data_IF_488122441712
#
_entry.id   IF_488122441712
#
_cell.length_a   1.000
_cell.length_b   1.000
_cell.length_c   1.000
_cell.angle_alpha   90.00
_cell.angle_beta   90.00
_cell.angle_gamma   90.00
#
_symmetry.space_group_name_H-M   'P 1'
#
loop_
_entity.id
_entity.type
_entity.pdbx_description
1 polymer ?
#
# COMPACT_ATOMS: atom_id res chain seq x y z
N UNK A 1 -6.57 -24.48 7.94
CA UNK A 1 -5.11 -23.82 7.29
C UNK A 1 -4.71 -23.00 8.20
N UNK A 2 -3.56 -23.27 9.25
CA UNK A 2 -3.01 -22.72 10.70
C UNK A 2 -2.51 -21.51 10.30
N UNK A 3 -3.08 -19.99 10.86
CA UNK A 3 -2.63 -18.52 10.25
C UNK A 3 -1.71 -18.83 11.32
N UNK A 4 -0.14 -18.38 11.19
CA UNK A 4 0.40 -17.69 12.20
C UNK A 4 0.58 -16.29 12.62
N UNK A 5 -0.24 -14.96 11.77
CA UNK A 5 -0.43 -14.04 12.46
C UNK A 5 -2.01 -13.77 11.62
N UNK A 6 -2.74 -13.60 12.63
CA UNK A 6 -3.75 -12.74 12.30
C UNK A 6 -3.94 -11.21 12.91
N UNK A 7 -3.99 -10.29 12.10
CA UNK A 7 -4.69 -9.05 12.60
C UNK A 7 -5.78 -8.74 12.28
N UNK A 8 -6.61 -8.02 12.95
CA UNK A 8 -7.92 -8.07 12.96
C UNK A 8 -8.07 -6.40 13.20
N UNK A 9 -8.80 -5.39 11.88
CA UNK A 9 -9.36 -4.18 12.23
C UNK A 9 -8.12 -3.22 12.73
N UNK A 10 -6.97 -3.46 12.60
CA UNK A 10 -6.00 -2.90 12.88
C UNK A 10 -6.09 -1.43 12.56
N UNK A 11 -5.74 -0.50 13.45
CA UNK A 11 -5.41 0.63 13.15
C UNK A 11 -3.56 1.56 13.88
N UNK A 12 -3.20 1.70 13.20
CA UNK A 12 -2.30 2.57 13.72
C UNK A 12 -1.71 4.19 13.30
N UNK A 13 -1.14 4.74 14.21
CA UNK A 13 -0.76 6.00 13.71
C UNK A 13 0.39 6.66 14.29
N UNK A 14 1.44 7.61 13.85
CA UNK A 14 3.09 8.12 14.48
C UNK A 14 2.63 8.29 15.48
N UNK A 15 3.85 8.69 16.34
CA UNK A 15 3.55 9.36 17.40
C UNK A 15 3.30 11.11 17.33
N UNK A 16 3.43 11.43 15.89
CA UNK A 16 2.62 12.98 15.74
C UNK A 16 1.27 13.07 15.52
N UNK A 17 0.39 11.95 15.95
CA UNK A 17 -0.81 11.47 15.20
C UNK A 17 -1.35 11.30 13.93
N UNK A 18 0.00 10.85 12.65
CA UNK A 18 -1.00 10.47 11.86
C UNK A 18 -1.03 9.39 11.40
N UNK A 19 -2.35 9.38 10.78
CA UNK A 19 -2.83 7.79 10.81
C UNK A 19 -2.23 7.02 9.14
N UNK A 20 -1.84 5.90 9.85
CA UNK A 20 -0.83 5.03 8.68
C UNK A 20 -1.79 4.19 8.28
N UNK A 21 -2.58 3.66 8.85
CA UNK A 21 -3.77 2.73 8.09
C UNK A 21 -4.71 2.60 9.34
N UNK A 22 -5.57 2.47 8.70
CA UNK A 22 -7.35 1.78 9.53
C UNK A 22 -7.96 0.70 9.49
N UNK A 23 -8.87 0.33 10.19
CA UNK A 23 -9.17 -1.28 10.12
C UNK A 23 -8.32 -2.17 8.41
N UNK A 24 -7.28 -2.30 9.44
CA UNK A 24 -6.24 -3.22 8.52
C UNK A 24 -6.68 -4.78 8.86
N UNK A 25 -6.92 -5.65 8.22
CA UNK A 25 -7.33 -7.19 8.09
C UNK A 25 -6.50 -7.68 7.69
N UNK A 26 -5.51 -8.69 8.00
CA UNK A 26 -4.72 -9.61 7.29
C UNK A 26 -4.52 -10.89 8.00
N UNK A 27 -4.11 -12.14 6.92
CA UNK A 27 -4.01 -13.41 8.01
C UNK A 27 -2.74 -14.09 6.95
N UNK A 28 -2.11 -14.45 7.72
CA UNK A 28 -0.62 -14.46 7.24
C UNK A 28 -0.22 -16.45 7.75
N UNK A 29 -0.01 -17.04 6.47
CA UNK A 29 0.03 -19.08 7.00
C UNK A 29 1.32 -19.08 6.56
N UNK A 30 1.53 -20.60 6.17
CA UNK A 30 3.01 -20.81 5.47
C UNK A 30 2.95 -20.50 3.92
N UNK A 31 2.63 -19.09 3.65
CA UNK A 31 2.65 -18.58 2.34
C UNK A 31 3.73 -17.51 2.65
N UNK A 32 4.49 -16.99 1.18
CA UNK A 32 5.31 -16.03 1.02
C UNK A 32 4.50 -14.35 0.55
N UNK A 33 4.25 -14.14 1.81
CA UNK A 33 3.85 -12.61 1.20
C UNK A 33 4.60 -11.21 1.04
N UNK A 34 4.34 -9.76 0.12
CA UNK A 34 4.78 -9.60 -0.10
C UNK A 34 4.25 -7.94 0.65
N UNK A 35 5.00 -7.25 1.38
CA UNK A 35 4.03 -5.41 1.69
C UNK A 35 4.54 -4.83 0.98
N UNK A 36 3.88 -4.37 -0.11
CA UNK A 36 4.04 -3.38 -1.06
C UNK A 36 3.21 -1.94 -0.47
N UNK A 37 3.69 -0.73 -0.74
CA UNK A 37 3.32 0.58 -0.38
C UNK A 37 3.98 1.86 -0.21
N UNK A 38 3.38 3.19 -0.34
CA UNK A 38 4.11 4.17 -0.26
C UNK A 38 5.04 4.11 0.93
N UNK A 39 6.05 5.44 0.82
CA UNK A 39 6.82 5.27 1.97
C UNK A 39 5.92 6.32 2.87
N UNK A 40 6.00 5.42 4.31
CA UNK A 40 5.34 6.01 5.31
C UNK A 40 3.81 5.65 5.08
N UNK A 41 3.47 4.99 4.54
CA UNK A 41 2.59 3.49 4.53
C UNK A 41 2.63 2.78 6.10
N UNK A 42 3.43 2.63 6.94
CA UNK A 42 3.83 2.17 7.85
C UNK A 42 4.28 0.67 7.97
N UNK A 43 4.87 0.08 6.68
CA UNK A 43 5.14 -1.05 6.39
C UNK A 43 5.82 -1.66 7.79
N UNK A 44 7.12 -0.80 7.79
CA UNK A 44 7.95 -0.85 8.96
C UNK A 44 7.00 -1.30 10.63
N UNK A 45 5.93 -0.24 10.78
CA UNK A 45 5.44 -0.38 11.88
C UNK A 45 4.37 -1.57 11.75
N UNK A 46 3.83 -1.77 10.50
CA UNK A 46 2.69 -3.04 10.73
C UNK A 46 3.91 -4.75 11.13
N UNK A 47 5.32 -4.84 10.67
CA UNK A 47 6.22 -5.77 10.60
C UNK A 47 6.72 -5.53 12.50
N UNK A 48 6.43 -4.36 13.26
CA UNK A 48 6.83 -3.87 14.67
C UNK A 48 6.10 -4.65 15.28
N UNK A 49 4.94 -3.95 14.68
CA UNK A 49 3.34 -4.44 15.46
C UNK A 49 2.93 -6.17 15.19
N UNK A 50 3.46 -7.10 14.27
CA UNK A 50 3.63 -8.35 14.37
C UNK A 50 4.31 -8.66 14.97
N UNK A 51 6.23 -8.15 14.67
CA UNK A 51 6.46 -9.14 16.33
C UNK A 51 6.48 -8.58 17.45
N UNK A 52 4.98 -7.92 17.68
CA UNK A 52 5.25 -7.64 19.21
C UNK A 52 6.13 -6.55 19.97
N UNK A 53 6.67 -5.52 19.32
CA UNK A 53 7.65 -5.05 19.44
C UNK A 53 6.76 -3.41 20.06
N UNK A 54 5.48 -3.19 19.20
CA UNK A 54 4.61 -2.01 19.38
C UNK A 54 3.43 -2.51 19.20
N UNK A 55 2.75 -2.00 20.02
CA UNK A 55 1.10 -2.24 20.84
C UNK A 55 0.03 -1.61 19.48
N UNK A 56 -1.13 -2.04 18.97
CA UNK A 56 -1.70 -1.11 18.00
C UNK A 56 -2.32 -0.12 18.67
N UNK A 57 -2.28 1.00 17.97
CA UNK A 57 -3.81 1.96 18.68
C UNK A 57 -5.38 1.34 19.06
N UNK A 58 -5.81 0.47 18.03
CA UNK A 58 -6.97 -0.37 18.04
C UNK A 58 -6.82 -1.51 17.21
N UNK A 59 -7.62 -2.69 17.31
CA UNK A 59 -8.01 -4.31 16.71
C UNK A 59 -7.01 -4.99 17.43
N UNK A 60 -6.82 -6.09 17.23
CA UNK A 60 -6.04 -7.32 17.90
C UNK A 60 -5.54 -7.93 16.71
N UNK A 61 -4.05 -8.65 17.61
CA UNK A 61 -3.30 -9.15 16.89
C UNK A 61 -3.07 -10.75 17.76
N UNK A 62 -3.68 -12.39 16.78
CA UNK A 62 -3.10 -13.24 17.00
C UNK A 62 -2.06 -13.54 16.74
N UNK A 63 -0.91 -14.17 17.48
CA UNK A 63 0.39 -14.49 16.53
C UNK A 63 -0.04 -15.94 16.92
N UNK A 64 0.08 -17.06 16.10
CA UNK A 64 0.19 -18.25 16.30
C UNK A 64 1.66 -19.29 15.73
N UNK A 65 2.07 -19.81 16.87
CA UNK A 65 3.70 -20.38 16.52
C UNK A 65 4.97 -19.33 17.07
N UNK A 66 6.00 -19.64 16.71
CA UNK A 66 7.01 -19.01 16.59
C UNK A 66 7.27 -17.58 15.41
N UNK A 67 8.23 -16.71 15.49
CA UNK A 67 8.40 -15.48 14.62
C UNK A 67 9.73 -14.91 15.15
N UNK A 68 10.48 -14.85 13.47
CA UNK A 68 12.11 -14.65 13.36
C UNK A 68 11.88 -13.49 12.73
N UNK A 69 12.73 -12.25 13.30
CA UNK A 69 12.70 -10.89 12.69
C UNK A 69 14.35 -10.75 11.99
N UNK A 70 14.59 -10.74 11.18
CA UNK A 70 15.87 -10.87 10.13
C UNK A 70 16.67 -9.62 11.06
N UNK A 71 17.30 -9.34 11.31
CA UNK A 71 18.29 -7.80 12.02
C UNK A 71 19.31 -8.10 11.78
N UNK A 72 19.44 -6.78 10.57
CA UNK A 72 20.36 -6.31 9.67
C UNK A 72 21.58 -5.52 10.65
N UNK A 73 21.76 -4.84 11.51
CA UNK A 73 22.49 -3.92 11.76
C UNK A 73 22.64 -4.50 13.10
N UNK A 74 23.80 -5.25 12.66
CA UNK A 74 24.99 -5.77 14.09
C UNK A 74 25.82 -4.81 14.58
N UNK A 75 26.39 -5.00 15.74
CA UNK A 75 27.86 -3.76 16.64
C UNK A 75 28.59 -4.67 15.43
N UNK A 76 29.79 -4.10 15.06
CA UNK A 76 31.33 -4.62 14.98
C UNK A 76 32.18 -5.21 16.00
N UNK A 77 31.79 -5.13 17.00
CA UNK A 77 32.63 -5.61 18.30
C UNK A 77 32.02 -7.15 18.41
N UNK A 78 31.19 -6.84 17.90
CA UNK A 78 30.32 -8.68 18.48
C UNK A 78 30.60 -9.86 17.65
N UNK A 79 30.74 -11.12 18.49
CA UNK A 79 31.09 -12.37 17.56
C UNK A 79 30.07 -12.97 16.91
N UNK A 80 30.35 -13.96 16.23
CA UNK A 80 29.43 -14.63 15.52
C UNK A 80 28.70 -15.59 16.72
N UNK A 81 29.57 -16.25 17.64
CA UNK A 81 28.41 -16.85 18.04
C UNK A 81 27.15 -16.03 18.83
N UNK A 82 27.77 -14.33 19.33
CA UNK A 82 26.98 -13.60 20.17
C UNK A 82 25.90 -13.51 18.96
N UNK A 83 25.74 -13.14 17.80
CA UNK A 83 24.95 -13.08 17.09
C UNK A 83 23.97 -14.44 16.83
N UNK A 84 24.79 -15.27 16.82
CA UNK A 84 24.25 -16.30 16.61
C UNK A 84 22.92 -16.80 17.93
N UNK A 85 23.24 -16.17 19.20
CA UNK A 85 22.81 -16.46 20.27
C UNK A 85 22.89 -17.69 20.90
N UNK A 86 24.64 -17.86 20.49
CA UNK A 86 24.89 -19.30 21.11
C UNK A 86 25.97 -19.39 21.95
N UNK A 87 26.51 -18.36 22.46
CA UNK A 87 27.46 -18.13 23.79
C UNK A 87 27.57 -18.87 24.86
N UNK A 88 26.12 -18.91 25.31
CA UNK A 88 25.93 -19.15 26.59
C UNK A 88 25.91 -21.23 26.40
N UNK A 89 25.27 -21.28 25.77
CA UNK A 89 25.06 -22.43 25.49
C UNK A 89 26.34 -23.32 25.13
N UNK A 90 26.71 -22.52 24.37
CA UNK A 90 28.26 -23.09 23.95
C UNK A 90 29.17 -23.10 24.89
N UNK A 91 29.12 -21.89 26.10
CA UNK A 91 30.24 -21.89 27.02
C UNK A 91 29.53 -23.33 28.05
N UNK A 92 28.27 -22.85 28.20
CA UNK A 92 27.66 -24.16 28.70
C UNK A 92 28.13 -25.78 28.84
N UNK A 93 28.29 -26.45 27.14
CA UNK A 93 28.80 -27.32 26.67
C UNK A 93 30.63 -27.55 27.55
N UNK A 94 30.68 -26.57 26.78
CA UNK A 94 32.28 -26.41 27.16
C UNK A 94 32.94 -26.83 28.59
N UNK A 95 32.32 -26.22 29.70
CA UNK A 95 32.17 -26.33 30.55
C UNK A 95 31.95 -27.69 31.36
N UNK A 96 31.19 -28.51 30.60
CA UNK A 96 30.78 -29.78 30.63
C UNK A 96 32.14 -31.09 30.59
N UNK A 97 32.17 -30.74 29.13
CA UNK A 97 33.19 -30.99 28.30
C UNK A 97 34.92 -30.90 29.10
N UNK A 98 35.07 -30.19 29.88
CA UNK A 98 36.26 -29.77 31.26
C UNK A 98 35.74 -30.14 32.15
N UNK A 99 34.99 -30.77 32.89
CA UNK A 99 34.79 -31.43 33.88
C UNK A 99 34.21 -30.32 35.17
N UNK A 100 34.37 -28.85 34.84
CA UNK A 100 33.76 -27.98 35.86
C UNK A 100 32.04 -27.74 35.34
N UNK A 101 30.98 -28.59 34.91
CA UNK A 101 29.50 -28.41 34.56
C UNK A 101 29.16 -29.02 35.98
N UNK A 102 28.07 -27.90 36.25
CA UNK A 102 27.65 -28.46 37.25
C UNK A 102 25.94 -29.60 37.24
N UNK A 103 25.43 -30.19 37.66
CA UNK A 103 24.16 -30.81 37.55
C UNK A 103 23.09 -29.88 36.31
N UNK A 104 22.79 -28.32 37.16
CA UNK A 104 22.13 -27.75 35.70
C UNK A 104 22.63 -27.33 34.43
N UNK A 105 24.13 -26.89 34.34
CA UNK A 105 24.41 -27.33 33.11
C UNK A 105 24.50 -28.96 32.36
N UNK A 106 24.45 -29.98 33.01
CA UNK A 106 23.88 -31.28 32.04
C UNK A 106 22.39 -31.54 32.17
N UNK A 107 21.94 -30.79 32.79
CA UNK A 107 20.66 -30.78 32.44
C UNK A 107 20.06 -30.28 31.56
N UNK A 108 20.48 -28.58 30.96
CA UNK A 108 20.01 -27.95 29.96
C UNK A 108 20.96 -28.31 28.70
N UNK A 109 22.02 -28.74 28.78
CA UNK A 109 22.64 -29.14 28.00
C UNK A 109 22.42 -29.72 26.30
N UNK A 110 22.75 -28.61 25.31
CA UNK A 110 22.31 -29.26 23.74
C UNK A 110 23.66 -29.82 23.40
N UNK A 111 23.65 -31.06 23.44
CA UNK A 111 24.66 -31.43 22.35
C UNK A 111 24.75 -31.65 21.77
N UNK A 112 23.60 -30.89 20.45
CA UNK A 112 23.34 -30.69 19.28
C UNK A 112 23.60 -29.59 18.81
N UNK A 113 23.82 -28.56 19.28
CA UNK A 113 23.99 -27.41 19.13
C UNK A 113 24.83 -27.19 18.06
N UNK A 114 26.28 -28.12 18.61
CA UNK A 114 27.34 -27.23 17.51
C UNK A 114 27.17 -28.21 16.16
N UNK A 115 26.77 -28.95 16.00
CA UNK A 115 26.17 -29.67 14.55
C UNK A 115 25.19 -29.07 14.04
N UNK A 116 24.61 -28.18 14.82
CA UNK A 116 23.39 -27.28 14.04
C UNK A 116 23.56 -25.92 13.79
N UNK A 117 24.93 -25.37 14.29
CA UNK A 117 25.51 -23.98 13.90
C UNK A 117 26.25 -24.31 12.70
N UNK A 118 27.12 -25.21 12.88
CA UNK A 118 27.88 -25.69 11.40
C UNK A 118 26.81 -26.14 10.38
N UNK A 119 25.85 -26.53 10.07
CA UNK A 119 25.18 -26.85 9.29
C UNK A 119 24.16 -25.32 8.95
N UNK A 120 24.31 -24.65 10.08
CA UNK A 120 23.23 -23.36 9.42
C UNK A 120 24.67 -22.47 8.79
N UNK A 121 25.22 -22.81 9.44
CA UNK A 121 26.48 -21.21 8.46
C UNK A 121 26.84 -22.20 6.76
N UNK A 122 27.39 -23.67 7.63
CA UNK A 122 27.21 -24.62 5.88
C UNK A 122 25.94 -24.17 4.70
N UNK A 123 24.56 -23.94 5.19
CA UNK A 123 23.90 -23.49 4.39
C UNK A 123 23.75 -22.14 3.63
N UNK A 124 24.73 -21.19 4.50
CA UNK A 124 24.54 -19.92 4.23
C UNK A 124 25.64 -19.88 3.86
N UNK A 125 26.80 -20.53 3.28
CA UNK A 125 28.11 -20.85 2.42
C UNK A 125 29.21 -20.04 3.57
N UNK A 126 29.14 -20.32 4.56
CA UNK A 126 30.33 -19.58 5.17
C UNK A 126 30.69 -21.05 6.36
N UNK A 127 30.65 -22.04 5.44
CA UNK A 127 31.32 -23.15 6.13
C UNK A 127 32.82 -23.29 6.96
N UNK A 128 32.76 -23.46 7.94
CA UNK A 128 34.32 -23.07 8.65
C UNK A 128 34.43 -21.67 9.02
N UNK A 129 33.61 -20.87 9.32
CA UNK A 129 33.54 -19.90 9.60
C UNK A 129 34.21 -19.88 11.51
N UNK A 130 34.89 -19.26 12.02
CA UNK A 130 35.04 -19.76 13.29
C UNK A 130 34.60 -18.45 14.44
N UNK A 131 33.79 -19.04 15.04
CA UNK A 131 32.84 -18.49 15.82
C UNK A 131 32.92 -17.19 17.01
N UNK A 132 34.30 -17.20 17.52
CA UNK A 132 35.15 -15.56 17.80
C UNK A 132 35.34 -14.85 17.05
N UNK A 133 35.05 -15.06 16.07
CA UNK A 133 35.09 -13.82 14.68
C UNK A 133 34.82 -13.05 15.05
N UNK A 134 34.79 -11.52 14.87
CA UNK A 134 33.72 -10.25 15.03
C UNK A 134 33.33 -10.31 14.18
N UNK A 135 32.00 -9.62 13.76
CA UNK A 135 31.20 -9.28 12.59
C UNK A 135 31.97 -7.62 11.36
N UNK A 136 32.80 -6.84 12.82
CA UNK A 136 33.69 -5.99 12.09
C UNK A 136 34.27 -6.57 10.69
N UNK A 137 35.23 -7.37 11.03
CA UNK A 137 36.13 -8.18 10.13
C UNK A 137 35.28 -9.19 8.97
N UNK A 138 33.76 -9.03 8.82
CA UNK A 138 33.18 -9.87 7.97
C UNK A 138 32.37 -9.01 6.89
N UNK A 139 32.55 -9.02 5.22
CA UNK A 139 32.10 -8.26 4.29
C UNK A 139 30.35 -8.23 4.70
N UNK A 140 30.06 -7.23 4.32
CA UNK A 140 28.50 -7.17 3.92
C UNK A 140 27.72 -8.05 3.97
N UNK A 141 28.01 -8.83 2.40
CA UNK A 141 27.07 -10.30 2.23
C UNK A 141 27.41 -11.71 3.57
N UNK A 142 28.42 -11.06 4.14
CA UNK A 142 29.13 -12.46 5.33
C UNK A 142 28.44 -11.76 6.03
N UNK A 143 28.12 -10.74 6.90
CA UNK A 143 26.96 -10.36 7.80
C UNK A 143 25.89 -10.88 7.74
N UNK A 144 25.10 -10.61 6.59
CA UNK A 144 23.54 -10.81 6.92
C UNK A 144 23.48 -12.59 6.21
N UNK A 145 24.65 -13.45 6.05
CA UNK A 145 24.41 -14.83 5.73
C UNK A 145 24.62 -15.46 7.26
N UNK A 146 25.63 -14.42 8.36
CA UNK A 146 25.41 -15.18 9.68
C UNK A 146 24.06 -14.53 10.33
N UNK A 147 23.59 -13.86 9.68
CA UNK A 147 22.25 -12.96 10.39
C UNK A 147 20.74 -13.96 9.76
N UNK A 148 21.27 -14.86 8.49
CA UNK A 148 20.26 -15.98 8.34
C UNK A 148 20.74 -17.09 8.66
N UNK A 149 21.81 -17.26 9.23
CA UNK A 149 22.04 -18.57 10.19
C UNK A 149 21.71 -18.65 11.38
N UNK A 150 21.58 -17.58 11.95
CA UNK A 150 20.65 -17.42 13.53
C UNK A 150 19.28 -17.77 13.09
N UNK A 151 18.82 -16.97 12.13
CA UNK A 151 17.01 -17.56 11.58
C UNK A 151 17.35 -18.78 11.15
N UNK A 152 17.78 -19.42 10.82
CA UNK A 152 18.19 -20.97 10.55
C UNK A 152 18.23 -21.78 11.46
N UNK A 153 18.60 -21.18 12.65
CA UNK A 153 19.23 -21.77 13.77
C UNK A 153 18.03 -22.16 14.96
N UNK A 154 17.08 -20.47 14.62
CA UNK A 154 16.34 -20.58 15.56
C UNK A 154 14.77 -21.24 14.92
N UNK A 155 14.40 -21.73 13.70
CA UNK A 155 13.76 -22.09 12.93
C UNK A 155 12.38 -21.95 13.19
N UNK A 156 11.92 -20.34 12.64
CA UNK A 156 10.55 -19.90 13.68
C UNK A 156 9.08 -20.15 12.23
N UNK A 157 8.57 -20.23 12.57
CA UNK A 157 6.71 -20.84 11.98
C UNK A 157 6.77 -19.20 10.87
N UNK A 158 7.33 -18.05 11.20
CA UNK A 158 7.28 -17.03 10.17
C UNK A 158 8.41 -16.04 10.47
N UNK A 159 9.04 -16.06 8.95
CA UNK A 159 9.38 -14.81 8.85
C UNK A 159 9.02 -13.43 8.49
N UNK A 160 9.42 -12.52 9.61
CA UNK A 160 9.35 -11.02 9.29
C UNK A 160 10.50 -9.91 8.61
N UNK A 161 10.33 -9.81 7.77
CA UNK A 161 11.75 -9.23 7.03
C UNK A 161 11.21 -7.53 6.92
N UNK A 162 11.92 -6.96 7.14
CA UNK A 162 11.67 -5.17 6.40
C UNK A 162 12.63 -4.64 6.15
N UNK A 163 12.86 -4.35 5.01
CA UNK A 163 13.67 -4.18 3.32
C UNK A 163 14.62 -4.49 3.51
N UNK A 164 14.58 -6.17 3.26
CA UNK A 164 15.86 -6.89 4.01
C UNK A 164 17.08 -6.90 2.42
N UNK A 165 16.58 -6.26 1.49
CA UNK A 165 17.76 -6.01 0.44
C UNK A 165 18.24 -4.76 0.21
N UNK A 166 18.35 -4.04 1.18
CA UNK A 166 18.72 -2.42 1.64
C UNK A 166 19.88 -2.69 1.85
N UNK A 167 20.70 -1.64 1.59
CA UNK A 167 21.52 -1.47 1.84
C UNK A 167 23.23 -3.06 1.50
N UNK A 168 22.25 -3.84 0.90
CA UNK A 168 23.33 -5.11 0.66
C UNK A 168 23.94 -5.17 -0.66
N UNK A 169 25.12 -6.08 -0.99
CA UNK A 169 25.56 -6.08 -2.41
C UNK A 169 24.40 -7.10 -2.68
N UNK A 170 25.55 -7.73 -4.08
CA UNK A 170 24.72 -8.63 -5.06
C UNK A 170 24.58 -10.04 -4.02
N UNK A 171 25.69 -10.86 -3.34
CA UNK A 171 26.14 -11.68 -2.81
C UNK A 171 24.60 -11.57 -1.34
N UNK A 172 24.74 -10.86 -0.90
CA UNK A 172 23.80 -10.59 -0.12
C UNK A 172 22.10 -10.55 -0.64
N UNK A 173 21.77 -10.05 -1.12
CA UNK A 173 20.69 -10.00 -2.43
C UNK A 173 20.71 -11.83 -2.61
N UNK A 174 21.10 -12.15 -3.12
CA UNK A 174 21.34 -13.23 -3.61
C UNK A 174 20.54 -14.97 -2.39
N UNK A 175 21.39 -14.44 -1.11
CA UNK A 175 21.19 -14.87 -0.15
C UNK A 175 19.77 -14.62 0.41
N UNK A 176 19.13 -13.25 0.78
CA UNK A 176 18.32 -13.45 1.21
C UNK A 176 16.77 -14.02 0.15
N UNK A 177 16.84 -14.13 -1.17
CA UNK A 177 16.26 -14.49 -2.45
C UNK A 177 16.11 -16.17 -2.24
N UNK A 178 17.42 -16.76 -1.58
CA UNK A 178 17.47 -18.28 -1.33
C UNK A 178 16.84 -18.47 -0.54
N UNK A 179 16.73 -17.67 0.94
CA UNK A 179 16.27 -17.91 1.90
C UNK A 179 14.75 -18.00 2.07
N UNK A 180 14.33 -16.95 1.19
CA UNK A 180 12.87 -16.96 1.39
C UNK A 180 12.12 -17.92 0.08
N UNK A 181 12.95 -18.31 -0.80
CA UNK A 181 12.71 -19.18 -1.92
C UNK A 181 12.47 -20.69 -1.01
N UNK A 182 13.85 -20.82 -0.32
CA UNK A 182 13.60 -22.00 0.27
C UNK A 182 12.61 -22.69 1.87
N UNK A 183 11.96 -21.44 2.54
CA UNK A 183 11.31 -21.35 3.84
C UNK A 183 10.20 -22.13 3.66
N UNK A 184 9.84 -22.79 4.51
CA UNK A 184 8.65 -23.56 4.94
C UNK A 184 7.82 -23.35 5.88
N UNK A 185 7.89 -22.23 6.38
CA UNK A 185 7.10 -21.74 6.79
C UNK A 185 6.56 -20.35 6.53
N UNK A 186 5.43 -19.22 6.79
CA UNK A 186 5.40 -18.40 6.57
C UNK A 186 6.59 -17.19 6.32
N UNK A 187 6.13 -16.29 5.06
CA UNK A 187 7.04 -14.85 4.95
C UNK A 187 6.64 -13.78 4.63
N UNK A 188 6.44 -12.85 5.41
CA UNK A 188 6.20 -11.70 5.45
C UNK A 188 7.14 -10.35 5.68
N UNK A 189 7.28 -10.10 3.67
CA UNK A 189 8.51 -9.16 3.65
C UNK A 189 7.83 -7.78 3.39
N UNK A 190 8.28 -6.86 3.77
CA UNK A 190 8.21 -5.39 3.47
C UNK A 190 9.29 -5.25 2.41
N UNK A 191 9.38 -4.79 1.39
CA UNK A 191 10.21 -4.45 -0.18
C UNK A 191 9.64 -3.86 -0.87
N UNK A 192 10.94 -2.79 -1.42
CA UNK A 192 10.83 -2.35 -3.16
C UNK A 192 11.66 -2.96 -3.79
N UNK A 193 11.96 -4.13 -3.39
CA UNK A 193 12.95 -5.22 -4.93
C UNK A 193 11.92 -6.05 -5.58
N UNK A 194 11.60 -5.44 -6.78
CA UNK A 194 10.92 -6.40 -7.64
C UNK A 194 11.71 -7.55 -7.77
N UNK A 195 12.20 -8.16 -7.58
CA UNK A 195 13.03 -9.35 -8.19
C UNK A 195 12.56 -9.94 -6.96
N UNK A 196 12.91 -9.80 -5.47
CA UNK A 196 11.99 -10.57 -4.53
C UNK A 196 10.81 -10.76 -4.38
N UNK A 197 9.67 -9.49 -4.71
CA UNK A 197 8.57 -9.78 -4.35
C UNK A 197 8.27 -10.40 -6.08
N UNK A 198 8.79 -10.98 -6.88
CA UNK A 198 8.67 -11.55 -7.69
C UNK A 198 8.13 -13.02 -6.93
N UNK A 199 8.96 -13.37 -6.58
CA UNK A 199 8.90 -14.92 -5.59
C UNK A 199 8.02 -14.99 -4.83
N UNK A 200 6.77 -14.04 -4.44
CA UNK A 200 5.72 -13.86 -3.27
C UNK A 200 4.52 -14.68 -4.44
N UNK A 201 4.47 -15.51 -3.28
CA UNK A 201 2.46 -16.17 -3.64
C UNK A 201 1.95 -14.59 -3.40
N UNK A 202 1.73 -13.83 -2.77
CA UNK A 202 0.91 -12.80 -2.68
C UNK A 202 1.58 -11.57 -2.05
N UNK A 203 0.93 -10.56 -2.65
CA UNK A 203 1.51 -8.94 -2.36
C UNK A 203 -0.22 -8.94 -1.77
N UNK A 204 0.43 -7.99 -0.39
CA UNK A 204 -0.49 -7.00 -0.12
C UNK A 204 0.15 -5.71 -0.29
N UNK A 205 -1.09 -4.67 -0.55
CA UNK A 205 -0.63 -2.90 -0.62
C UNK A 205 -0.88 -2.42 0.36
N UNK A 206 -0.25 -1.76 1.79
CA UNK A 206 -0.21 -1.08 2.75
C UNK A 206 -0.94 0.61 1.81
N UNK A 207 -2.58 0.53 1.99
CA UNK A 207 -2.55 2.27 2.24
C UNK A 207 -3.20 2.90 3.61
N UNK A 208 -3.32 3.82 3.54
CA UNK A 208 -3.95 4.72 4.79
C UNK A 208 -5.92 4.35 5.20
N UNK A 209 -5.98 3.57 3.91
CA UNK A 209 -7.92 2.85 3.89
C UNK A 209 -7.64 1.98 4.47
N UNK A 210 -6.83 0.95 4.34
CA UNK A 210 -6.95 -0.31 4.61
C UNK A 210 -5.75 -0.90 3.49
N UNK A 211 -5.58 -2.37 3.61
CA UNK A 211 -4.99 -3.53 2.69
C UNK A 211 -6.34 -3.69 1.19
N UNK A 212 -4.95 -3.64 0.15
CA UNK A 212 -5.74 -4.79 -0.91
C UNK A 212 -4.10 -5.81 -1.14
N UNK A 213 -5.28 -6.89 -1.80
CA UNK A 213 -4.46 -8.19 -1.60
C UNK A 213 -4.42 -8.48 -2.74
N UNK A 214 -3.34 -9.10 -3.35
CA UNK A 214 -3.22 -9.72 -5.09
C UNK A 214 -2.50 -10.81 -5.47
N UNK A 215 -2.79 -11.66 -5.66
CA UNK A 215 -2.45 -13.45 -5.61
C UNK A 215 -1.43 -12.69 -6.97
N UNK A 216 -0.24 -13.49 -6.60
CA UNK A 216 1.30 -13.60 -7.53
C UNK A 216 1.95 -12.90 -6.73
N UNK A 217 3.27 -12.91 -7.89
CA UNK A 217 4.29 -12.02 -7.45
C UNK A 217 3.77 -10.63 -7.99
N UNK A 218 5.27 -9.69 -7.89
CA UNK A 218 5.40 -7.99 -8.97
C UNK A 218 4.25 -8.34 -9.66
N UNK A 219 4.89 -8.57 -10.57
CA UNK A 219 4.19 -8.93 -12.32
C UNK A 219 2.96 -8.37 -12.10
N UNK A 220 2.28 -9.61 -11.36
CA UNK A 220 0.55 -9.72 -10.78
C UNK A 220 0.18 -8.09 -10.65
N UNK A 221 0.42 -8.07 -9.18
CA UNK A 221 0.31 -7.17 -9.09
C UNK A 221 0.89 -5.47 -9.82
N UNK A 222 1.95 -5.72 -10.09
CA UNK A 222 2.09 -4.42 -11.50
C UNK A 222 0.94 -4.16 -12.54
N UNK A 223 0.29 -5.14 -12.98
CA UNK A 223 -0.34 -5.10 -14.10
C UNK A 223 -1.75 -5.00 -14.01
N UNK A 224 -2.29 -5.37 -12.79
CA UNK A 224 -3.56 -5.23 -12.15
C UNK A 224 -3.56 -3.75 -11.67
N UNK A 225 -2.41 -3.35 -10.93
CA UNK A 225 -2.74 -1.71 -10.65
C UNK A 225 -2.70 -1.14 -11.84
N UNK A 226 -1.78 -0.88 -12.91
CA UNK A 226 -1.43 -0.82 -14.10
C UNK A 226 -3.27 -0.45 -14.53
N UNK A 227 -3.76 -1.75 -14.86
CA UNK A 227 -4.85 -1.29 -15.09
C UNK A 227 -6.10 -0.82 -14.76
N UNK A 228 -6.01 -0.95 -13.64
CA UNK A 228 -6.98 -0.40 -12.70
C UNK A 228 -6.48 1.53 -13.18
N UNK A 229 -5.58 1.91 -12.82
CA UNK A 229 -4.70 2.87 -13.01
C UNK A 229 -5.34 3.58 -14.26
N UNK A 230 -5.60 2.68 -15.51
CA UNK A 230 -5.57 2.92 -17.02
C UNK A 230 -7.56 3.04 -16.99
N UNK A 231 -8.17 1.97 -16.45
CA UNK A 231 -9.54 2.57 -15.99
C UNK A 231 -9.82 3.58 -15.14
N UNK A 232 -9.40 3.91 -14.51
CA UNK A 232 -9.45 4.88 -13.68
C UNK A 232 -9.76 6.72 -14.48
N UNK A 233 -8.13 6.39 -15.78
CA UNK A 233 -7.57 7.85 -16.42
C UNK A 233 -8.83 7.58 -17.92
N UNK A 234 -9.30 6.24 -17.98
CA UNK A 234 -10.56 6.31 -19.20
C UNK A 234 -11.90 6.44 -18.54
N UNK A 235 -12.08 6.50 -17.37
CA UNK A 235 -13.78 6.78 -16.68
C UNK A 235 -13.30 8.68 -16.20
N UNK A 236 -12.19 9.10 -15.89
CA UNK A 236 -11.86 10.39 -15.94
C UNK A 236 -12.12 11.17 -17.17
N UNK A 237 -11.78 10.87 -18.24
CA UNK A 237 -11.54 11.51 -19.74
C UNK A 237 -12.85 11.21 -20.52
N UNK A 238 -13.54 10.14 -20.21
CA UNK A 238 -15.02 10.02 -20.63
C UNK A 238 -15.82 11.21 -19.61
N UNK A 239 -15.87 11.15 -18.12
CA UNK A 239 -16.52 12.29 -17.37
C UNK A 239 -16.53 13.56 -18.00
N UNK A 240 -14.90 13.70 -18.14
CA UNK A 240 -14.25 15.32 -18.64
C UNK A 240 -15.18 15.54 -20.00
N UNK A 241 -15.50 14.48 -21.06
CA UNK A 241 -15.50 14.83 -22.05
C UNK A 241 -17.09 14.96 -22.21
N UNK A 242 -17.92 14.30 -21.14
CA UNK A 242 -18.94 14.65 -20.77
C UNK A 242 -19.61 15.94 -20.25
N UNK A 243 -19.14 16.29 -19.48
CA UNK A 243 -19.47 17.63 -18.98
C UNK A 243 -18.70 18.79 -20.03
N UNK A 244 -17.62 18.64 -20.62
CA UNK A 244 -17.28 19.31 -21.93
C UNK A 244 -18.65 19.63 -22.87
N UNK A 245 -19.05 18.58 -22.84
CA UNK A 245 -20.50 18.39 -24.35
C UNK A 245 -22.06 18.73 -23.32
N UNK A 246 -21.60 18.76 -22.43
CA UNK A 246 -23.03 19.50 -21.39
C UNK A 246 -23.14 20.71 -21.22
N UNK A 247 -22.01 21.49 -21.36
CA UNK A 247 -21.53 22.85 -21.17
C UNK A 247 -21.99 23.48 -22.51
N UNK A 248 -21.41 22.59 -23.40
CA UNK A 248 -21.49 23.23 -24.80
C UNK A 248 -22.85 23.51 -25.70
N UNK A 249 -23.66 22.19 -25.25
CA UNK A 249 -25.55 21.91 -25.48
C UNK A 249 -26.07 22.83 -24.48
N UNK A 250 -26.06 22.63 -23.56
CA UNK A 250 -26.43 24.15 -22.74
C UNK A 250 -26.17 25.78 -23.03
N UNK A 251 -25.28 25.82 -23.24
CA UNK A 251 -24.86 27.00 -24.29
C UNK A 251 -25.01 27.53 -25.64
N UNK A 252 -25.21 26.54 -26.56
CA UNK A 252 -26.02 26.24 -27.75
C UNK A 252 -27.61 26.20 -27.28
N UNK A 253 -28.21 25.67 -26.82
CA UNK A 253 -29.37 25.87 -26.18
C UNK A 253 -30.05 27.24 -26.05
N UNK A 254 -28.92 27.95 -25.06
CA UNK A 254 -28.86 29.17 -24.24
C UNK A 254 -28.95 30.24 -25.75
N UNK A 255 -28.15 30.23 -26.39
CA UNK A 255 -27.86 30.77 -27.83
C UNK A 255 -28.93 30.93 -28.82
N UNK A 256 -29.38 29.78 -28.86
CA UNK A 256 -31.05 29.43 -29.73
C UNK A 256 -32.44 29.92 -29.20
N UNK A 257 -32.57 30.07 -27.84
CA UNK A 257 -33.32 30.75 -27.12
C UNK A 257 -33.08 32.10 -27.21
N UNK A 258 -32.00 32.78 -27.49
CA UNK A 258 -31.73 34.08 -27.40
C UNK A 258 -32.17 34.61 -28.74
N UNK A 259 -31.44 33.81 -29.72
CA UNK A 259 -32.12 34.17 -31.56
C UNK A 259 -33.59 33.99 -31.31
N UNK A 260 -34.38 33.44 -30.61
CA UNK A 260 -36.08 32.67 -30.81
C UNK A 260 -35.99 33.86 -29.93
N UNK A 261 -35.90 34.16 -28.90
CA UNK A 261 -36.64 35.16 -28.47
C UNK A 261 -36.61 36.99 -29.00
N UNK A 262 -35.61 37.00 -29.61
CA UNK A 262 -35.13 38.18 -30.29
C UNK A 262 -36.21 38.09 -31.49
N UNK A 263 -36.34 37.34 -32.38
CA UNK A 263 -37.30 36.91 -33.64
C UNK A 263 -38.97 37.29 -33.02
N UNK A 264 -39.32 36.27 -32.11
CA UNK A 264 -40.65 36.50 -31.71
C UNK A 264 -40.80 38.40 -30.83
N UNK A 265 -39.70 39.02 -30.40
CA UNK A 265 -40.08 40.55 -30.04
C UNK A 265 -40.01 40.78 -31.18
N UNK A 266 -39.22 40.55 -32.53
CA UNK A 266 -39.45 41.60 -33.70
C UNK A 266 -40.66 41.63 -34.52
N UNK A 267 -41.42 40.21 -34.40
CA UNK A 267 -42.38 40.00 -35.07
C UNK A 267 -43.42 40.68 -34.09
N UNK A 268 -43.62 40.80 -32.97
CA UNK A 268 -44.84 41.06 -31.93
C UNK A 268 -44.60 42.80 -32.71
N UNK A 269 -43.25 43.12 -32.87
CA UNK A 269 -43.37 44.95 -32.87
C UNK A 269 -43.79 45.11 -34.13
N UNK A 270 -44.01 44.23 -35.00
CA UNK A 270 -44.28 44.66 -36.43
C UNK A 270 -45.76 44.75 -36.85
N UNK A 271 -46.98 44.22 -35.72
CA UNK A 271 -48.20 44.42 -35.55
C UNK A 271 -49.04 43.11 -36.35
N UNK A 272 -48.19 42.38 -36.56
CA UNK A 272 -48.84 41.49 -38.02
C UNK A 272 -49.89 40.62 -37.45
N UNK A 273 -49.97 40.59 -36.07
CA UNK A 273 -50.58 39.17 -35.77
C UNK A 273 -51.75 40.10 -34.26
N UNK A 274 -52.88 39.24 -33.99
CA UNK A 274 -54.05 39.39 -32.78
C UNK A 274 -52.93 39.37 -31.51
N UNK A 275 -53.20 40.73 -30.72
CA UNK A 275 -52.32 40.44 -29.20
C UNK A 275 -53.07 39.38 -28.54
N UNK A 276 -54.20 38.42 -28.73
CA UNK A 276 -54.55 37.22 -27.99
C UNK A 276 -53.29 36.38 -28.31
N UNK A 277 -53.31 36.04 -29.66
CA UNK A 277 -52.41 35.32 -30.28
C UNK A 277 -50.28 35.42 -29.48
N UNK A 278 -50.73 36.65 -29.96
CA UNK A 278 -48.92 37.02 -29.05
C UNK A 278 -48.75 36.77 -27.95
N UNK A 279 -50.02 36.71 -26.81
CA UNK A 279 -49.68 36.65 -25.69
C UNK A 279 -49.80 35.26 -25.47
N UNK A 280 -50.43 34.30 -25.95
CA UNK A 280 -50.63 32.74 -25.91
C UNK A 280 -49.24 31.94 -26.46
N UNK A 281 -48.68 32.88 -27.49
CA UNK A 281 -47.24 32.58 -28.42
C UNK A 281 -45.85 33.38 -26.70
N UNK A 282 -46.44 33.96 -25.89
CA UNK A 282 -45.33 34.36 -25.14
C UNK A 282 -45.24 33.02 -23.77
N UNK A 283 -46.48 33.18 -23.68
CA UNK A 283 -46.83 32.29 -22.32
C UNK A 283 -46.61 30.88 -23.06
N UNK A 284 -46.19 30.19 -23.73
CA UNK A 284 -45.79 29.25 -24.37
C UNK A 284 -44.44 29.65 -24.48
N UNK A 285 -43.70 30.56 -25.05
CA UNK A 285 -42.09 30.14 -24.79
C UNK A 285 -41.82 30.48 -23.38
N UNK A 286 -42.15 31.20 -22.34
CA UNK A 286 -41.56 30.70 -21.64
C UNK A 286 -41.54 29.90 -20.89
N UNK A 287 -42.66 29.26 -20.57
CA UNK A 287 -43.29 27.64 -20.49
C UNK A 287 -42.26 26.71 -20.96
N UNK A 288 -42.00 26.63 -22.20
CA UNK A 288 -40.94 25.95 -22.93
C UNK A 288 -39.35 26.38 -22.69
N UNK A 289 -39.75 27.75 -22.36
CA UNK A 289 -37.73 28.20 -22.23
C UNK A 289 -37.50 27.91 -20.46
N UNK A 290 -38.20 27.79 -19.33
CA UNK A 290 -38.39 27.52 -18.38
C UNK A 290 -38.00 25.87 -18.28
N UNK A 291 -38.90 25.06 -18.91
CA UNK A 291 -38.32 23.31 -18.78
C UNK A 291 -37.30 23.01 -18.91
N UNK A 292 -36.99 23.61 -20.73
CA UNK A 292 -35.69 23.59 -21.12
C UNK A 292 -34.31 24.12 -20.10
N UNK A 293 -34.17 25.24 -19.82
CA UNK A 293 -33.43 26.10 -18.82
C UNK A 293 -32.83 24.56 -17.80
N UNK A 294 -34.14 24.32 -17.06
CA UNK A 294 -33.96 23.07 -15.92
C UNK A 294 -33.27 22.09 -16.05
N UNK A 295 -33.90 21.49 -17.71
CA UNK A 295 -33.32 19.90 -18.05
C UNK A 295 -32.04 20.39 -18.11
N UNK A 296 -31.61 21.54 -18.83
CA UNK A 296 -29.70 21.51 -18.84
C UNK A 296 -29.40 22.07 -17.98
N UNK A 297 -29.35 22.84 -16.95
CA UNK A 297 -28.94 22.62 -15.48
C UNK A 297 -28.86 21.23 -15.09
N UNK A 298 -29.65 20.25 -14.74
CA UNK A 298 -29.59 18.97 -14.55
C UNK A 298 -29.17 18.04 -15.26
N UNK A 299 -28.87 18.46 -16.35
CA UNK A 299 -27.77 17.28 -17.42
C UNK A 299 -26.62 17.74 -17.10
N UNK A 300 -25.99 19.00 -17.07
CA UNK A 300 -24.75 19.72 -16.60
C UNK A 300 -24.21 19.39 -14.73
N UNK A 301 -25.19 19.33 -13.85
CA UNK A 301 -25.41 19.26 -12.53
C UNK A 301 -24.85 17.40 -12.28
N UNK A 302 -25.57 16.66 -13.44
CA UNK A 302 -25.28 15.45 -13.38
C UNK A 302 -23.83 14.62 -13.90
N UNK A 303 -23.42 15.73 -14.83
CA UNK A 303 -21.85 15.40 -15.33
C UNK A 303 -21.11 16.07 -14.79
N UNK A 304 -21.52 16.74 -14.05
CA UNK A 304 -20.80 17.81 -12.82
C UNK A 304 -20.02 16.70 -11.51
N UNK A 305 -21.45 16.07 -11.04
CA UNK A 305 -21.48 15.23 -10.45
C UNK A 305 -20.66 13.80 -10.53
N UNK A 306 -20.62 13.17 -11.78
CA UNK A 306 -19.89 11.53 -12.33
C UNK A 306 -18.56 12.57 -12.46
N UNK A 307 -17.90 13.76 -12.74
CA UNK A 307 -16.56 14.14 -13.25
C UNK A 307 -15.97 13.97 -11.72
N UNK A 308 -16.84 14.45 -10.90
CA UNK A 308 -16.07 14.57 -9.30
C UNK A 308 -15.60 13.19 -8.84
N UNK A 309 -17.17 12.53 -9.07
CA UNK A 309 -17.08 10.99 -8.65
C UNK A 309 -16.13 9.98 -9.26
N UNK A 310 -15.51 10.36 -10.56
CA UNK A 310 -14.13 10.46 -11.44
C UNK A 310 -12.92 10.46 -11.29
N UNK A 311 -12.72 11.42 -9.89
CA UNK A 311 -11.52 11.43 -9.55
C UNK A 311 -11.06 10.51 -8.77
N UNK A 312 -9.65 10.23 -9.47
CA UNK A 312 -8.72 9.35 -8.94
C UNK A 312 -8.24 9.87 -7.36
N UNK A 313 -8.23 9.06 -6.30
CA UNK A 313 -7.73 9.45 -5.45
C UNK A 313 -6.01 10.38 -5.35
N UNK A 314 -5.48 11.07 -4.68
CA UNK A 314 -4.17 11.59 -4.92
C UNK A 314 -3.09 10.70 -4.56
N UNK A 315 -3.27 9.51 -4.32
CA UNK A 315 -2.34 8.11 -4.65
C UNK A 315 -2.63 7.60 -5.94
N UNK A 316 -3.31 7.93 -6.75
CA UNK A 316 -3.53 7.25 -7.81
C UNK A 316 -3.45 8.32 -8.79
N UNK A 317 -3.18 9.33 -8.67
CA UNK A 317 -3.39 10.83 -9.75
C UNK A 317 -2.33 10.01 -10.85
N UNK A 318 -2.56 9.61 -11.95
CA UNK A 318 -1.56 9.25 -12.90
C UNK A 318 -0.48 10.75 -13.55
N UNK A 319 0.34 10.16 -13.46
CA UNK A 319 1.60 11.49 -14.08
C UNK A 319 1.48 11.75 -15.01
N UNK A 320 0.50 11.05 -16.10
CA UNK A 320 0.64 12.12 -17.56
C UNK A 320 -1.17 11.85 -18.02
N UNK A 321 -1.88 12.36 -17.05
CA UNK A 321 -3.53 12.11 -17.59
C UNK A 321 -3.79 13.80 -17.21
N UNK A 322 -3.33 14.39 -17.96
CA UNK A 322 -3.04 15.66 -18.26
C UNK A 322 -4.80 16.21 -18.34
N UNK A 323 -5.29 15.83 -16.94
CA UNK A 323 -6.55 16.42 -16.70
C UNK A 323 -6.32 18.04 -16.43
N UNK A 324 -6.08 19.08 -17.38
CA UNK A 324 -5.70 20.54 -16.87
C UNK A 324 -6.01 20.77 -16.27
N UNK A 325 -5.60 21.44 -14.55
CA UNK A 325 -6.12 22.49 -13.83
C UNK A 325 -7.53 22.77 -14.25
N UNK A 326 -8.79 22.58 -14.02
CA UNK A 326 -9.73 23.41 -13.82
C UNK A 326 -9.35 24.03 -13.02
N UNK A 327 -9.25 25.28 -12.66
CA UNK A 327 -9.04 25.98 -11.94
C UNK A 327 -10.68 26.46 -11.28
N UNK A 328 -11.17 26.34 -10.13
CA UNK A 328 -12.18 26.49 -9.21
C UNK A 328 -12.82 27.89 -9.55
N UNK A 329 -13.43 28.34 -10.86
CA UNK A 329 -13.87 29.14 -10.51
C UNK A 329 -15.50 29.10 -10.40
N UNK A 330 -15.92 29.11 -9.12
CA UNK A 330 -16.94 28.99 -8.39
C UNK A 330 -18.30 30.27 -9.75
N UNK A 331 -19.34 29.59 -9.43
CA UNK A 331 -20.24 30.10 -10.60
C UNK A 331 -20.84 31.14 -9.49
N UNK A 332 -20.57 32.42 -10.09
CA UNK A 332 -21.37 33.71 -9.77
C UNK A 332 -22.16 33.77 -9.22
N UNK A 333 -22.31 34.01 -7.82
CA UNK A 333 -23.77 34.13 -7.15
C UNK A 333 -24.54 34.77 -7.53
N UNK A 334 -25.63 34.33 -7.73
CA UNK A 334 -27.04 35.25 -7.83
C UNK A 334 -27.01 36.53 -7.17
N UNK A 335 -27.29 37.73 -8.07
CA UNK A 335 -27.46 39.06 -6.80
C UNK A 335 -28.81 39.12 -6.78
N UNK A 336 -29.52 38.41 -5.57
CA UNK A 336 -30.52 39.14 -5.13
C UNK A 336 -30.97 40.54 -5.99
N UNK A 337 -31.90 40.45 -6.25
CA UNK A 337 -32.54 42.15 -6.35
C UNK A 337 -33.39 42.55 -5.29
N UNK A 338 -32.78 43.14 -3.98
CA UNK A 338 -34.19 43.34 -3.36
C UNK A 338 -34.57 44.43 -3.83
N UNK A 339 -36.41 44.47 -3.73
CA UNK A 339 -37.32 45.34 -4.60
C UNK A 339 -37.39 46.51 -3.43
N UNK A 340 -37.20 47.52 -3.32
CA UNK A 340 -37.51 48.71 -2.67
C UNK A 340 -38.07 49.37 -3.88
#
# INVERSE_FOLDING_TARGET
MIAFLTLDSLSAATPDRRTLFENLTLSVGAERVGLVGRNGSGKSTLLRIAAGEIEPMAGSVARGGNMGVLVQDWADALAVSEVLGATDMLARCARILRGEGSEDDLAEADWTLEPRIEAALAETGLAGLALDRVMGSLSGGERTRVAIARLLLDAPDLLLLDEPTNNLDADGRAAIGALVAGWRGGVLVASHDRKLLEAMDRIVEVTPVGVHIFGGGWSAFAEARDAARARACEELDRASGAMRGAERAAQERRERKDRRDKAGRAFAAAGSAPKILLGRQAERAENSGGRDSRLAERLAGDAAARLEAARPPPAVRPGGCRARRYSRRAPPAARAISSA
#
